data_IF_435738155863
#
_entry.id   IF_435738155863
#
_cell.length_a   1.000
_cell.length_b   1.000
_cell.length_c   1.000
_cell.angle_alpha   90.00
_cell.angle_beta   90.00
_cell.angle_gamma   90.00
#
_symmetry.space_group_name_H-M   'P 1'
#
loop_
_entity.id
_entity.type
_entity.pdbx_description
1 polymer ?
#
# COMPACT_ATOMS: atom_id res chain seq x y z
N UNK A 1 27.58 -21.17 -28.12
CA UNK A 1 26.79 -21.37 -26.67
C UNK A 1 27.09 -22.17 -25.92
N UNK A 2 27.55 -22.38 -24.43
CA UNK A 2 27.88 -23.44 -23.67
C UNK A 2 26.78 -23.35 -22.89
N UNK A 3 26.80 -24.76 -22.32
CA UNK A 3 25.64 -24.88 -21.60
C UNK A 3 25.38 -24.12 -20.45
N UNK A 4 26.35 -23.99 -19.72
CA UNK A 4 25.74 -23.22 -18.51
C UNK A 4 25.36 -21.80 -19.13
N UNK A 5 25.89 -21.18 -20.20
CA UNK A 5 24.83 -19.74 -20.65
C UNK A 5 23.83 -19.85 -20.91
N UNK A 6 23.09 -20.96 -21.46
CA UNK A 6 21.87 -21.25 -21.80
C UNK A 6 21.09 -21.65 -20.13
N UNK A 7 21.51 -22.29 -19.56
CA UNK A 7 21.14 -22.44 -18.03
C UNK A 7 20.61 -21.48 -17.14
N UNK A 8 21.84 -20.56 -17.23
CA UNK A 8 21.65 -19.10 -16.95
C UNK A 8 20.58 -17.66 -17.19
N UNK A 9 20.16 -18.45 -18.76
CA UNK A 9 19.37 -17.66 -19.14
C UNK A 9 18.10 -18.22 -19.05
N UNK A 10 18.05 -19.80 -18.97
CA UNK A 10 16.37 -19.92 -18.54
C UNK A 10 16.55 -19.88 -17.52
N UNK A 11 16.78 -19.58 -16.55
CA UNK A 11 16.80 -19.48 -14.76
C UNK A 11 16.62 -17.80 -14.82
N UNK A 12 17.19 -16.73 -15.33
CA UNK A 12 16.50 -15.71 -15.63
C UNK A 12 15.10 -15.45 -15.96
N UNK A 13 14.96 -16.00 -17.22
CA UNK A 13 14.00 -16.15 -17.86
C UNK A 13 12.92 -16.35 -16.95
N UNK A 14 12.94 -17.39 -16.29
CA UNK A 14 11.63 -18.26 -15.63
C UNK A 14 11.62 -17.16 -13.99
N UNK A 15 12.75 -16.35 -13.72
CA UNK A 15 12.26 -15.60 -12.30
C UNK A 15 11.59 -14.49 -13.04
N UNK A 16 11.69 -13.82 -13.92
CA UNK A 16 11.38 -13.09 -15.16
C UNK A 16 9.43 -13.27 -14.86
N UNK A 17 9.14 -14.03 -15.40
CA UNK A 17 7.73 -14.61 -15.68
C UNK A 17 7.49 -14.57 -14.16
N UNK A 18 7.87 -15.11 -13.17
CA UNK A 18 7.30 -15.22 -11.58
C UNK A 18 7.07 -13.58 -11.00
N UNK A 19 7.86 -13.02 -11.45
CA UNK A 19 7.34 -12.00 -11.02
C UNK A 19 6.87 -11.10 -11.87
N UNK A 20 6.88 -11.24 -12.83
CA UNK A 20 5.43 -10.42 -13.71
C UNK A 20 3.77 -11.45 -13.58
N UNK A 21 4.28 -12.63 -13.25
CA UNK A 21 2.74 -12.86 -12.45
C UNK A 21 2.39 -12.18 -11.25
N UNK A 22 3.22 -12.54 -10.20
CA UNK A 22 2.88 -12.04 -8.77
C UNK A 22 2.79 -10.62 -9.10
N UNK A 23 2.61 -9.22 -9.56
CA UNK A 23 2.96 -8.60 -10.20
C UNK A 23 1.58 -8.12 -10.83
N UNK A 24 0.79 -9.05 -11.42
CA UNK A 24 -0.74 -8.84 -11.78
C UNK A 24 -1.48 -9.55 -11.10
N UNK A 25 -1.09 -10.79 -9.73
CA UNK A 25 -1.92 -10.80 -8.74
C UNK A 25 -2.53 -9.64 -8.03
N UNK A 26 -1.08 -9.24 -7.67
CA UNK A 26 -0.88 -7.71 -6.71
C UNK A 26 -1.77 -6.75 -7.00
N UNK A 27 -1.49 -6.30 -8.70
CA UNK A 27 -2.56 -5.32 -9.26
C UNK A 27 -3.90 -6.07 -9.15
N UNK A 28 -4.37 -6.85 -9.09
CA UNK A 28 -5.93 -7.75 -9.10
C UNK A 28 -6.33 -7.37 -7.58
N UNK A 29 -5.73 -7.96 -6.84
CA UNK A 29 -5.96 -7.88 -5.33
C UNK A 29 -5.89 -6.61 -4.78
N UNK A 30 -5.44 -5.43 -5.32
CA UNK A 30 -5.33 -4.07 -4.83
C UNK A 30 -6.85 -3.42 -5.93
N UNK A 31 -7.25 -3.59 -6.45
CA UNK A 31 -8.26 -3.44 -7.60
C UNK A 31 -9.57 -4.10 -6.70
N UNK A 32 -9.77 -5.47 -6.24
CA UNK A 32 -10.65 -6.00 -5.00
C UNK A 32 -10.54 -5.19 -4.17
N UNK A 33 -9.30 -5.20 -3.44
CA UNK A 33 -9.53 -4.31 -2.30
C UNK A 33 -9.82 -2.78 -2.11
N UNK A 34 -9.82 -2.04 -3.53
CA UNK A 34 -10.48 -0.57 -3.53
C UNK A 34 -11.55 -0.76 -4.03
N UNK A 35 -12.27 -1.93 -4.16
CA UNK A 35 -13.58 -2.32 -4.71
C UNK A 35 -14.60 -2.88 -3.21
N UNK A 36 -13.63 -3.52 -2.07
CA UNK A 36 -14.85 -3.95 -1.03
C UNK A 36 -14.10 -3.50 0.15
N UNK A 37 -13.16 -2.07 0.09
CA UNK A 37 -13.19 -1.08 1.42
C UNK A 37 -14.14 -0.62 1.50
N UNK A 38 -14.58 -0.30 2.40
CA UNK A 38 -15.77 0.30 3.06
C UNK A 38 -14.95 1.67 2.48
N UNK A 39 -16.00 2.67 0.81
CA UNK A 39 -15.78 3.75 1.03
C UNK A 39 -16.00 4.68 1.91
N UNK A 40 -15.50 4.31 3.47
CA UNK A 40 -15.07 5.51 3.84
C UNK A 40 -15.09 6.85 3.07
N UNK A 41 -15.88 7.73 3.30
CA UNK A 41 -15.66 8.96 2.87
C UNK A 41 -14.22 9.62 3.16
N UNK A 42 -13.98 9.85 2.00
CA UNK A 42 -12.40 10.36 1.98
C UNK A 42 -12.53 11.51 3.47
N UNK A 43 -13.41 12.24 2.98
CA UNK A 43 -14.70 13.44 4.06
C UNK A 43 -14.31 12.93 5.58
N UNK A 44 -14.59 11.92 5.78
CA UNK A 44 -15.09 11.09 7.16
C UNK A 44 -13.37 10.82 7.32
N UNK A 45 -12.76 9.99 6.90
CA UNK A 45 -11.44 9.99 7.06
C UNK A 45 -10.73 10.49 7.33
N UNK A 46 -10.71 12.00 7.01
CA UNK A 46 -9.70 13.48 6.68
C UNK A 46 -10.49 13.76 7.98
N UNK A 47 -11.76 13.48 8.51
CA UNK A 47 -12.24 14.31 9.56
C UNK A 47 -11.41 13.47 11.15
N UNK A 48 -11.73 11.84 11.03
CA UNK A 48 -10.92 11.25 11.96
C UNK A 48 -9.89 11.86 12.02
N UNK A 49 -8.92 11.61 10.65
CA UNK A 49 -7.14 11.99 11.14
C UNK A 49 -7.22 13.32 11.78
N UNK A 50 -8.12 14.61 11.26
CA UNK A 50 -7.57 15.77 12.25
C UNK A 50 -8.02 15.80 13.43
N UNK A 51 -9.47 15.36 13.67
CA UNK A 51 -9.46 14.72 15.11
C UNK A 51 -8.45 14.23 16.00
N UNK A 52 -7.65 13.22 15.54
CA UNK A 52 -6.75 12.26 15.94
C UNK A 52 -5.40 13.26 15.84
N UNK A 53 -5.30 14.26 14.79
CA UNK A 53 -4.21 15.23 15.17
C UNK A 53 -4.24 16.01 16.03
N UNK A 54 -5.31 16.28 16.09
CA UNK A 54 -5.90 17.59 17.47
C UNK A 54 -5.54 17.20 18.92
N UNK A 55 -6.00 15.71 18.71
CA UNK A 55 -6.03 15.34 20.08
C UNK A 55 -4.69 14.28 20.76
N UNK A 56 -4.12 13.97 19.97
CA UNK A 56 -3.23 13.02 20.38
C UNK A 56 -1.83 13.57 19.49
N UNK A 57 -2.03 13.75 18.68
CA UNK A 57 -0.31 14.92 18.05
C UNK A 57 -0.30 13.43 16.59
N UNK A 58 0.87 14.60 15.64
CA UNK A 58 0.90 13.40 14.36
C UNK A 58 1.49 12.17 14.46
N UNK A 59 2.10 11.93 15.34
CA UNK A 59 3.06 10.68 15.59
C UNK A 59 1.61 9.40 15.46
N UNK A 60 1.02 9.73 16.85
CA UNK A 60 0.05 8.98 17.17
C UNK A 60 -1.27 8.72 16.00
N UNK A 61 -1.50 9.87 15.85
CA UNK A 61 -2.77 10.08 14.34
C UNK A 61 -2.33 8.88 13.39
N UNK A 62 -0.83 8.80 12.72
CA UNK A 62 -0.12 7.96 11.71
C UNK A 62 -0.15 6.80 12.73
N UNK A 63 -0.32 6.16 13.64
CA UNK A 63 -0.02 4.67 14.22
C UNK A 63 -1.79 4.38 14.14
N UNK A 64 -2.66 5.63 14.45
CA UNK A 64 -3.85 5.12 14.57
C UNK A 64 -4.74 4.61 13.03
N UNK A 65 -4.14 5.35 12.19
CA UNK A 65 -4.57 5.37 10.47
C UNK A 65 -4.09 4.07 10.48
N UNK A 66 -3.13 3.54 10.94
CA UNK A 66 -2.11 2.39 10.42
C UNK A 66 -2.75 0.86 11.35
N UNK A 67 -3.47 1.05 12.09
CA UNK A 67 -3.60 -0.08 13.14
C UNK A 67 -5.39 0.06 12.66
N UNK A 68 -6.23 0.84 12.71
CA UNK A 68 -7.20 0.82 12.67
C UNK A 68 -8.43 0.55 11.03
N UNK A 69 -7.31 0.99 10.13
CA UNK A 69 -7.81 2.33 9.26
C UNK A 69 -6.83 0.85 7.96
N UNK A 70 -5.92 -0.35 8.66
CA UNK A 70 -4.74 -0.98 8.09
C UNK A 70 -4.03 0.27 6.64
N UNK A 71 -3.84 0.84 6.98
CA UNK A 71 -3.26 2.18 5.86
C UNK A 71 -1.75 1.84 5.56
N UNK A 72 -0.77 1.89 4.88
CA UNK A 72 0.49 1.97 4.50
C UNK A 72 0.85 2.67 5.95
N UNK A 73 2.48 3.19 6.13
CA UNK A 73 3.39 4.22 7.06
C UNK A 73 3.00 5.74 5.88
N UNK A 74 3.52 5.17 4.53
CA UNK A 74 3.02 6.52 3.71
C UNK A 74 1.66 6.88 3.05
N UNK A 75 0.86 6.13 3.28
CA UNK A 75 -0.69 7.15 3.32
C UNK A 75 -0.48 7.43 4.44
N UNK A 76 -1.00 6.96 5.30
CA UNK A 76 -0.97 6.94 6.95
C UNK A 76 -0.28 8.70 7.15
N UNK A 77 0.67 8.26 6.96
CA UNK A 77 1.66 9.87 6.93
C UNK A 77 1.23 11.16 5.86
N UNK A 78 0.87 10.93 4.52
CA UNK A 78 0.29 11.65 3.70
C UNK A 78 -0.57 12.02 4.07
N UNK A 79 -1.79 11.39 4.25
CA UNK A 79 -3.06 11.73 4.87
C UNK A 79 -2.85 12.75 6.19
N UNK A 80 -2.36 13.00 7.62
CA UNK A 80 -2.04 13.12 8.50
C UNK A 80 -1.38 14.78 7.83
N UNK A 81 -0.18 14.70 6.90
CA UNK A 81 0.19 15.70 6.85
C UNK A 81 -0.43 16.73 5.73
N UNK A 82 -1.87 15.93 5.40
CA UNK A 82 -2.85 16.51 4.01
C UNK A 82 -3.93 17.94 5.35
N UNK A 83 -4.01 16.97 6.53
CA UNK A 83 -5.06 17.85 7.45
C UNK A 83 -4.35 18.85 8.26
N UNK A 84 -2.87 18.66 7.98
CA UNK A 84 -2.44 19.68 9.20
C UNK A 84 -2.78 21.02 8.89
N UNK A 85 -3.22 21.16 7.17
CA UNK A 85 -3.22 22.59 6.93
C UNK A 85 -4.62 23.56 7.67
#
# INVERSE_FOLDING_TARGET
MDLLSIALGLAIASLLLIAYAQSQQIKFLKGQLAKRLPQIDAKELEAQAAEKLQTVGPIKAVKFLREEYGMSMVDAKKLVDSVKH
#
